data_IF_743883897225
#
_entry.id   IF_743883897225
#
_cell.length_a   1.000
_cell.length_b   1.000
_cell.length_c   1.000
_cell.angle_alpha   90.00
_cell.angle_beta   90.00
_cell.angle_gamma   90.00
#
_symmetry.space_group_name_H-M   'P 1'
#
loop_
_entity.id
_entity.type
_entity.pdbx_description
1 polymer ?
#
# COMPACT_ATOMS: atom_id res chain seq x y z
N UNK A 1 17.71 -6.34 11.46
CA UNK A 1 16.04 -6.84 12.28
C UNK A 1 15.08 -6.04 12.28
N UNK A 2 15.51 -5.01 11.81
CA UNK A 2 14.00 -3.52 12.35
C UNK A 2 12.98 -3.56 11.60
N UNK A 3 13.08 -4.56 10.20
CA UNK A 3 11.66 -4.44 9.68
C UNK A 3 10.96 -5.43 10.41
N UNK A 4 11.35 -6.61 10.66
CA UNK A 4 10.32 -7.64 11.85
C UNK A 4 9.99 -6.66 12.96
N UNK A 5 10.10 -6.29 13.22
CA UNK A 5 10.14 -5.18 14.98
C UNK A 5 8.93 -4.61 14.54
N UNK A 6 8.92 -3.83 13.15
CA UNK A 6 8.41 -2.81 12.75
C UNK A 6 6.70 -3.69 12.46
N UNK A 7 7.03 -4.35 11.85
CA UNK A 7 5.64 -5.67 11.59
C UNK A 7 5.04 -5.93 13.02
N UNK A 8 5.90 -6.22 13.82
CA UNK A 8 5.36 -7.04 14.99
C UNK A 8 4.67 -5.66 15.87
N UNK A 9 4.68 -4.49 15.19
CA UNK A 9 4.26 -3.76 16.24
C UNK A 9 2.97 -3.26 16.35
N UNK A 10 2.63 -3.13 17.79
CA UNK A 10 1.03 -3.39 18.15
C UNK A 10 0.12 -2.20 16.78
N UNK A 11 0.88 -0.87 16.39
CA UNK A 11 -0.31 0.09 15.50
C UNK A 11 0.36 -1.00 14.19
N UNK A 12 0.92 -1.81 13.77
CA UNK A 12 1.01 -2.99 12.09
C UNK A 12 -0.28 -3.52 12.59
N UNK A 13 -0.27 -4.50 13.95
CA UNK A 13 -1.26 -5.52 13.53
C UNK A 13 -2.23 -5.23 13.78
N UNK A 14 -2.78 -4.10 14.67
CA UNK A 14 -3.85 -3.82 14.33
C UNK A 14 -4.65 -3.01 13.01
N UNK A 15 -3.74 -2.32 12.25
CA UNK A 15 -3.87 -2.12 11.58
C UNK A 15 -4.80 -3.26 10.15
N UNK A 16 -3.96 -4.17 9.84
CA UNK A 16 -4.26 -5.27 9.57
C UNK A 16 -4.10 -6.72 10.17
N UNK A 17 -5.32 -7.34 10.89
CA UNK A 17 -4.98 -8.44 11.70
C UNK A 17 -5.21 -9.20 11.03
N UNK A 18 -5.80 -9.74 9.96
CA UNK A 18 -5.63 -10.77 8.76
C UNK A 18 -4.29 -10.97 8.33
N UNK A 19 -3.43 -10.00 7.81
CA UNK A 19 -1.96 -10.05 7.81
C UNK A 19 -1.42 -11.44 8.81
N UNK A 20 -0.97 -12.30 7.97
CA UNK A 20 0.31 -13.10 8.80
C UNK A 20 1.78 -12.88 8.40
N UNK A 21 2.40 -13.14 9.49
CA UNK A 21 3.87 -12.60 9.50
C UNK A 21 4.72 -14.08 9.33
N UNK A 22 5.61 -14.72 8.93
CA UNK A 22 5.95 -16.01 8.51
C UNK A 22 7.61 -15.38 8.89
N UNK A 23 8.37 -16.12 9.55
CA UNK A 23 9.79 -15.87 9.73
C UNK A 23 10.54 -17.17 9.74
N UNK A 24 11.26 -17.34 8.25
CA UNK A 24 11.73 -18.51 8.17
C UNK A 24 13.23 -17.86 8.37
N UNK A 25 14.13 -18.98 9.25
CA UNK A 25 15.73 -18.98 9.52
C UNK A 25 16.68 -19.90 8.94
N UNK A 26 17.55 -19.55 7.85
CA UNK A 26 18.13 -20.13 7.20
C UNK A 26 19.67 -20.22 7.56
N UNK A 27 20.29 -20.71 7.30
CA UNK A 27 21.96 -20.98 7.57
C UNK A 27 22.62 -21.33 6.60
N UNK A 28 22.21 -20.84 5.25
CA UNK A 28 22.80 -21.07 3.99
C UNK A 28 23.38 -19.93 3.91
N UNK A 29 24.72 -19.93 2.47
CA UNK A 29 24.92 -18.73 2.09
C UNK A 29 24.29 -17.55 1.14
N UNK A 30 22.81 -17.82 1.54
CA UNK A 30 22.17 -16.99 0.61
C UNK A 30 21.37 -15.79 1.48
N UNK A 31 21.55 -14.10 0.56
CA UNK A 31 21.39 -12.83 1.29
C UNK A 31 19.99 -12.89 1.91
N UNK A 32 19.45 -12.25 3.09
CA UNK A 32 18.18 -12.02 3.44
C UNK A 32 16.97 -11.51 2.77
N UNK A 33 16.41 -12.20 2.33
CA UNK A 33 14.95 -11.66 1.68
C UNK A 33 13.43 -11.31 2.71
N UNK A 34 12.89 -10.63 1.92
CA UNK A 34 11.82 -10.28 2.41
C UNK A 34 10.58 -10.84 1.50
N UNK A 35 9.71 -11.53 1.46
CA UNK A 35 8.72 -11.99 0.58
C UNK A 35 7.15 -11.59 1.40
N UNK A 36 6.21 -10.63 0.14
CA UNK A 36 5.03 -10.35 0.65
C UNK A 36 4.16 -11.03 -0.35
N UNK A 37 3.16 -11.41 -0.10
CA UNK A 37 1.87 -11.58 -0.73
C UNK A 37 0.90 -10.76 -0.62
N UNK A 38 0.35 -10.04 -1.34
CA UNK A 38 -0.77 -9.40 -1.25
C UNK A 38 -2.34 -9.95 -1.40
N UNK A 39 -3.28 -9.06 -1.49
CA UNK A 39 -4.18 -10.27 -1.23
C UNK A 39 -5.23 -10.65 -2.66
N UNK A 40 -4.31 -9.89 -4.02
CA UNK A 40 -4.64 -10.66 -5.26
C UNK A 40 -4.10 -11.61 -5.90
N UNK A 41 -3.07 -12.31 -5.16
CA UNK A 41 -1.92 -13.23 -5.10
C UNK A 41 -0.87 -13.14 -5.85
N UNK A 42 -1.03 -11.10 -5.75
CA UNK A 42 0.49 -11.12 -6.48
C UNK A 42 1.62 -11.13 -4.98
N UNK A 43 2.67 -11.49 -5.76
CA UNK A 43 3.64 -11.47 -4.66
C UNK A 43 5.20 -10.85 -5.04
N UNK A 44 5.85 -9.99 -3.89
CA UNK A 44 6.56 -9.77 -4.67
C UNK A 44 8.22 -9.94 -3.25
N UNK A 45 9.33 -9.92 -3.76
CA UNK A 45 10.93 -10.41 -3.06
C UNK A 45 11.56 -9.40 -3.04
N UNK A 46 12.13 -8.28 -1.68
CA UNK A 46 12.84 -7.31 -1.52
C UNK A 46 14.56 -8.07 -0.51
N UNK A 47 15.10 -7.21 -1.41
CA UNK A 47 16.79 -7.22 -1.17
C UNK A 47 16.27 -6.83 0.56
N UNK A 48 17.00 -7.58 1.31
CA UNK A 48 16.78 -7.11 3.10
C UNK A 48 17.85 -6.83 3.73
N UNK A 49 19.35 -6.67 2.54
CA UNK A 49 20.44 -6.89 2.91
C UNK A 49 21.18 -5.53 2.99
N UNK A 50 20.35 -4.83 1.33
CA UNK A 50 20.93 -3.29 0.94
C UNK A 50 20.45 -2.18 1.01
N UNK A 51 18.63 -2.70 1.28
CA UNK A 51 17.46 -1.72 1.55
C UNK A 51 17.19 -1.38 2.79
N UNK A 52 17.21 -0.07 3.58
CA UNK A 52 16.30 0.33 4.50
C UNK A 52 15.16 -0.29 4.62
N UNK A 53 14.92 -0.76 6.18
CA UNK A 53 13.50 -1.48 6.63
C UNK A 53 12.36 -0.63 6.39
N UNK A 54 12.74 1.02 7.14
CA UNK A 54 11.80 2.07 6.30
C UNK A 54 11.35 2.05 4.96
N UNK A 55 12.36 2.11 4.00
CA UNK A 55 12.28 1.81 2.67
C UNK A 55 11.55 0.76 2.05
N UNK A 56 11.75 -0.52 2.39
CA UNK A 56 10.76 -2.03 2.56
C UNK A 56 9.32 -1.40 2.58
N UNK A 57 9.60 -1.02 3.98
CA UNK A 57 7.60 -0.65 4.37
C UNK A 57 7.06 0.19 3.47
N UNK A 58 7.62 1.14 2.97
CA UNK A 58 7.32 2.27 2.49
C UNK A 58 6.64 1.58 0.64
N UNK A 59 8.04 0.79 0.35
CA UNK A 59 7.51 0.15 -1.17
C UNK A 59 5.97 -1.11 -0.75
N UNK A 60 6.14 -1.48 0.30
CA UNK A 60 4.95 -2.70 0.65
C UNK A 60 3.72 -1.66 0.45
N UNK A 61 3.76 -0.53 1.31
CA UNK A 61 2.49 0.22 1.33
C UNK A 61 2.21 0.91 -0.20
N UNK A 62 2.86 1.69 -0.45
CA UNK A 62 2.57 2.28 -1.81
C UNK A 62 2.28 1.14 -3.16
N UNK A 63 3.05 -0.05 -3.26
CA UNK A 63 2.21 -1.59 -3.87
C UNK A 63 1.08 -1.93 -3.37
N UNK A 64 0.81 -1.86 -2.37
CA UNK A 64 -0.61 -1.75 -1.83
C UNK A 64 -2.09 -1.53 -2.22
N UNK A 65 -1.15 -0.03 -1.86
CA UNK A 65 -2.45 1.32 -2.16
C UNK A 65 -2.60 1.48 -4.01
N UNK A 66 -1.83 0.85 -4.49
CA UNK A 66 -1.76 0.51 -6.52
C UNK A 66 -2.51 -0.60 -6.99
N UNK A 67 -2.65 -1.81 -6.24
CA UNK A 67 -3.13 -3.21 -6.64
C UNK A 67 -4.52 -3.07 -6.12
N UNK A 68 -4.84 -1.73 -4.68
CA UNK A 68 -6.19 -1.50 -4.37
C UNK A 68 -7.25 -0.60 -5.27
N UNK A 69 -6.05 0.50 -5.82
CA UNK A 69 -6.83 1.15 -6.53
C UNK A 69 -7.28 0.30 -7.88
N UNK A 70 -6.27 -0.15 -8.84
CA UNK A 70 -6.47 -0.93 -9.69
C UNK A 70 -7.64 -1.96 -9.16
N UNK A 71 -7.78 -2.81 -8.69
CA UNK A 71 -8.79 -3.34 -8.03
C UNK A 71 -10.44 -2.50 -8.15
N UNK A 72 -10.02 -0.97 -7.62
CA UNK A 72 -11.45 -0.27 -7.31
C UNK A 72 -12.05 -0.15 -8.94
N UNK A 73 -10.77 0.68 -9.56
CA UNK A 73 -11.24 0.86 -11.20
C UNK A 73 -11.84 -0.55 -11.80
N UNK A 74 -10.98 -1.61 -11.85
CA UNK A 74 -12.05 -2.67 -12.40
C UNK A 74 -12.95 -3.66 -11.87
N UNK A 75 -13.24 -3.12 -10.65
CA UNK A 75 -14.86 -3.25 -9.90
C UNK A 75 -15.51 -2.36 -10.63
N UNK A 76 -15.37 -1.08 -10.89
CA UNK A 76 -16.07 -0.53 -11.89
C UNK A 76 -16.58 -0.60 -13.25
N UNK A 77 -15.75 -1.80 -13.86
CA UNK A 77 -15.73 -1.92 -14.92
C UNK A 77 -14.98 -0.84 -16.27
N UNK A 78 -13.52 0.08 -15.12
CA UNK A 78 -13.24 1.03 -15.63
C UNK A 78 -11.64 0.33 -16.04
N UNK A 79 -11.04 1.16 -16.69
CA UNK A 79 -9.76 0.97 -17.04
C UNK A 79 -8.09 1.15 -16.08
N UNK A 80 -7.61 0.67 -16.40
CA UNK A 80 -6.21 1.12 -15.06
C UNK A 80 -4.95 0.49 -15.90
N UNK A 81 -4.37 2.07 -16.01
CA UNK A 81 -4.17 3.01 -15.34
C UNK A 81 -5.11 4.04 -15.97
N UNK A 82 -5.72 5.24 -15.52
CA UNK A 82 -6.52 5.71 -16.42
C UNK A 82 -5.80 7.01 -17.32
N UNK A 83 -6.13 6.71 -18.33
CA UNK A 83 -5.41 7.37 -19.63
C UNK A 83 -5.96 8.66 -19.80
N UNK A 84 -6.04 9.91 -19.33
CA UNK A 84 -6.28 11.23 -19.51
C UNK A 84 -5.85 11.82 -21.03
N UNK A 85 -6.60 11.87 -22.19
CA UNK A 85 -6.61 12.00 -23.16
C UNK A 85 -5.73 13.57 -23.52
N UNK A 86 -4.75 14.16 -23.71
CA UNK A 86 -4.52 15.16 -23.71
C UNK A 86 -5.25 16.34 -24.65
N UNK A 87 -6.22 16.24 -25.37
CA UNK A 87 -7.22 16.90 -25.63
C UNK A 87 -8.10 17.45 -24.03
N UNK A 88 -8.57 16.69 -23.30
CA UNK A 88 -8.86 16.91 -21.93
C UNK A 88 -7.97 17.35 -20.64
N UNK A 89 -6.85 17.04 -20.96
CA UNK A 89 -5.82 17.79 -19.96
C UNK A 89 -5.84 19.75 -20.13
N UNK A 90 -6.38 20.40 -21.64
CA UNK A 90 -6.74 21.88 -21.83
C UNK A 90 -7.66 22.37 -21.82
N UNK A 91 -8.70 21.60 -21.08
CA UNK A 91 -10.19 21.40 -20.82
C UNK A 91 -10.41 22.06 -19.10
N UNK A 92 -10.68 23.36 -19.40
CA UNK A 92 -11.32 24.08 -17.74
C UNK A 92 -11.71 22.60 -17.27
N UNK A 93 -11.20 22.26 -15.77
CA UNK A 93 -12.11 20.99 -15.02
C UNK A 93 -13.08 21.92 -14.21
N UNK A 94 -14.82 21.84 -14.39
CA UNK A 94 -15.73 22.49 -13.73
C UNK A 94 -14.95 22.65 -12.80
N UNK A 95 -15.24 23.61 -11.72
CA UNK A 95 -14.36 23.95 -10.48
C UNK A 95 -16.00 23.42 -9.47
N UNK A 96 -14.92 22.33 -8.71
CA UNK A 96 -15.59 21.57 -7.80
C UNK A 96 -15.79 22.51 -6.25
N UNK A 97 -17.81 22.84 -5.92
CA UNK A 97 -17.87 23.62 -5.12
C UNK A 97 -17.58 22.62 -3.87
N UNK A 98 -16.83 23.20 -2.93
CA UNK A 98 -16.38 22.24 -1.43
C UNK A 98 -18.24 22.76 -0.67
N UNK A 99 -18.51 22.10 -0.74
CA UNK A 99 -19.65 22.03 -0.11
C UNK A 99 -19.67 20.36 1.45
N UNK A 100 -18.73 20.82 2.28
CA UNK A 100 -18.94 19.98 3.21
C UNK A 100 -19.86 19.70 3.89
N UNK A 101 -20.75 18.68 3.43
CA UNK A 101 -22.07 18.50 4.26
C UNK A 101 -21.38 17.41 5.08
N UNK A 102 -21.15 17.30 6.20
CA UNK A 102 -21.08 16.28 7.12
C UNK A 102 -22.01 15.37 7.49
N UNK A 103 -21.67 14.27 6.47
CA UNK A 103 -22.87 12.71 6.69
C UNK A 103 -21.37 11.38 6.77
N UNK A 104 -21.94 10.94 8.11
CA UNK A 104 -20.89 10.16 8.70
C UNK A 104 -20.51 9.02 7.75
N UNK A 105 -19.49 9.20 7.10
CA UNK A 105 -18.30 8.19 6.57
C UNK A 105 -17.02 7.93 7.96
N UNK A 106 -17.82 6.37 8.27
CA UNK A 106 -16.86 6.00 8.64
C UNK A 106 -15.64 5.66 8.20
N UNK A 107 -14.14 5.68 8.67
CA UNK A 107 -13.08 5.26 8.28
C UNK A 107 -12.22 6.72 6.98
N UNK A 108 -11.94 7.57 7.81
CA UNK A 108 -10.39 8.63 7.73
C UNK A 108 -10.23 8.86 8.94
N UNK A 109 -9.22 8.38 9.87
CA UNK A 109 -8.63 8.56 11.34
C UNK A 109 -7.20 8.36 10.84
N UNK A 110 -6.78 9.68 9.46
CA UNK A 110 -5.32 9.81 9.79
C UNK A 110 -5.28 10.86 10.96
N UNK A 111 -4.54 10.08 12.21
CA UNK A 111 -3.63 10.89 13.20
C UNK A 111 -2.18 10.64 12.67
N UNK A 112 -1.66 11.49 12.01
CA UNK A 112 0.02 11.76 12.51
C UNK A 112 -0.05 12.49 13.50
N UNK A 113 0.74 12.61 14.71
CA UNK A 113 0.95 13.09 15.89
C UNK A 113 2.53 13.03 15.74
N UNK A 114 3.57 13.55 15.44
CA UNK A 114 5.08 13.84 15.05
C UNK A 114 5.75 13.31 16.45
#
# INVERSE_FOLDING_TARGET
MEFLAQCNARKAKESNPACQLVVKRRTDDHPPQISVTFVNGHEEVFDATSTPAQTIRTMILDKGQLLETEQMFREAGETWPVIIPEEELHQPAPGTKTSITKKDSHLARLYISV
#
